data_IF_118254440430
#
_entry.id   IF_118254440430
#
_cell.length_a   1.000
_cell.length_b   1.000
_cell.length_c   1.000
_cell.angle_alpha   90.00
_cell.angle_beta   90.00
_cell.angle_gamma   90.00
#
_symmetry.space_group_name_H-M   'P 1'
#
loop_
_entity.id
_entity.type
_entity.pdbx_description
1 polymer ?
#
# COMPACT_ATOMS: atom_id res chain seq x y z
N UNK A 1 18.83 -48.34 -33.62
CA UNK A 1 19.68 -47.72 -32.84
C UNK A 1 20.69 -46.38 -33.43
N UNK A 2 20.41 -45.05 -33.64
CA UNK A 2 21.44 -44.42 -34.34
C UNK A 2 22.21 -43.47 -32.92
N UNK A 3 23.50 -43.71 -33.07
CA UNK A 3 24.19 -42.62 -32.53
C UNK A 3 24.82 -41.82 -32.82
N UNK A 4 24.02 -40.80 -33.85
CA UNK A 4 24.11 -39.00 -34.19
C UNK A 4 24.32 -38.14 -32.68
N UNK A 5 23.52 -38.92 -31.66
CA UNK A 5 23.32 -37.94 -30.90
C UNK A 5 25.11 -37.61 -30.32
N UNK A 6 26.04 -38.84 -30.51
CA UNK A 6 27.02 -39.04 -29.79
C UNK A 6 27.54 -37.80 -30.82
N UNK A 7 27.80 -38.26 -32.07
CA UNK A 7 28.91 -37.89 -33.15
C UNK A 7 28.51 -36.10 -34.15
N UNK A 8 27.42 -35.57 -33.77
CA UNK A 8 26.86 -34.24 -33.72
C UNK A 8 27.85 -33.67 -32.69
N UNK A 9 29.10 -32.84 -33.05
CA UNK A 9 29.40 -31.29 -32.48
C UNK A 9 28.16 -30.53 -31.67
N UNK A 10 28.00 -30.50 -30.20
CA UNK A 10 26.71 -29.69 -29.99
C UNK A 10 27.90 -28.60 -30.55
N UNK A 11 26.84 -27.49 -30.95
CA UNK A 11 28.49 -26.11 -31.51
C UNK A 11 27.56 -25.14 -30.17
N UNK A 12 26.66 -25.62 -29.41
CA UNK A 12 25.70 -24.79 -28.81
C UNK A 12 25.29 -25.31 -27.55
N UNK A 13 25.97 -24.54 -26.17
CA UNK A 13 25.78 -25.39 -24.59
C UNK A 13 23.90 -25.28 -24.73
N UNK A 14 23.83 -26.56 -24.57
CA UNK A 14 22.36 -26.91 -24.02
C UNK A 14 21.63 -25.49 -22.70
N UNK A 15 20.45 -25.52 -22.74
CA UNK A 15 20.48 -24.74 -21.94
C UNK A 15 20.35 -25.74 -20.66
N UNK A 16 20.45 -27.06 -20.31
CA UNK A 16 20.48 -27.44 -19.32
C UNK A 16 21.88 -27.58 -18.54
N UNK A 17 23.04 -27.08 -18.87
CA UNK A 17 24.41 -27.09 -18.79
C UNK A 17 24.59 -25.15 -18.64
N UNK A 18 25.94 -24.86 -18.18
CA UNK A 18 26.18 -23.36 -17.88
C UNK A 18 27.01 -23.44 -19.32
N UNK A 19 27.06 -21.98 -19.23
CA UNK A 19 28.33 -21.66 -20.29
C UNK A 19 29.32 -22.25 -20.27
N UNK A 20 30.14 -22.86 -20.66
CA UNK A 20 31.68 -23.15 -20.53
C UNK A 20 32.52 -21.42 -20.62
N UNK A 21 33.30 -21.66 -19.74
CA UNK A 21 33.99 -20.51 -19.31
C UNK A 21 33.32 -19.00 -18.74
N UNK A 22 32.04 -19.39 -18.29
CA UNK A 22 31.03 -18.11 -17.60
C UNK A 22 30.22 -19.00 -16.57
N UNK A 23 30.56 -19.86 -15.71
CA UNK A 23 30.12 -20.67 -14.97
C UNK A 23 29.71 -20.07 -13.59
N UNK A 24 30.39 -19.24 -13.36
CA UNK A 24 30.24 -18.05 -12.29
C UNK A 24 29.52 -16.85 -12.27
N UNK A 25 28.98 -16.64 -13.72
CA UNK A 25 27.78 -15.92 -14.03
C UNK A 25 26.14 -16.24 -14.01
N UNK A 26 26.40 -17.44 -13.77
CA UNK A 26 25.02 -18.51 -14.25
C UNK A 26 24.65 -18.80 -13.20
N UNK A 27 22.95 -19.00 -12.72
CA UNK A 27 22.47 -19.56 -12.01
C UNK A 27 21.36 -20.56 -12.65
N UNK A 28 21.19 -21.72 -11.99
CA UNK A 28 20.55 -22.50 -12.48
C UNK A 28 18.35 -22.00 -11.89
N UNK A 29 17.85 -22.13 -13.13
CA UNK A 29 16.72 -21.67 -12.65
C UNK A 29 15.56 -22.84 -12.63
N UNK A 30 14.39 -22.78 -11.96
CA UNK A 30 13.93 -23.72 -11.57
C UNK A 30 13.19 -24.64 -12.71
N UNK A 31 13.18 -24.35 -13.89
CA UNK A 31 12.89 -25.27 -15.63
C UNK A 31 13.78 -26.04 -15.10
N UNK A 32 15.07 -26.05 -14.93
CA UNK A 32 16.39 -27.03 -14.62
C UNK A 32 17.19 -26.23 -15.88
N UNK A 33 17.21 -25.16 -16.36
CA UNK A 33 18.11 -24.27 -17.27
C UNK A 33 18.91 -23.53 -16.20
N UNK A 34 19.74 -23.27 -16.80
CA UNK A 34 21.03 -22.18 -16.51
C UNK A 34 20.78 -20.66 -17.20
N UNK A 35 20.56 -19.47 -16.47
CA UNK A 35 20.67 -18.16 -17.05
C UNK A 35 21.53 -17.42 -16.35
N UNK A 36 21.78 -16.07 -16.62
CA UNK A 36 22.85 -15.33 -16.43
C UNK A 36 22.12 -14.19 -14.41
N UNK A 37 23.01 -14.98 -13.44
CA UNK A 37 22.10 -14.30 -12.82
C UNK A 37 22.24 -12.51 -12.76
N UNK A 38 20.96 -12.11 -12.69
CA UNK A 38 20.63 -10.37 -13.07
C UNK A 38 21.12 -9.85 -11.95
N UNK A 39 21.82 -10.47 -10.66
CA UNK A 39 22.03 -9.58 -9.15
C UNK A 39 21.16 -8.97 -8.96
N UNK A 40 21.20 -8.51 -7.03
CA UNK A 40 20.40 -8.68 -6.22
C UNK A 40 19.65 -7.24 -6.90
N UNK A 41 20.45 -6.06 -7.17
CA UNK A 41 19.32 -5.18 -7.88
C UNK A 41 18.46 -4.81 -8.63
N UNK A 42 18.82 -5.82 -9.65
CA UNK A 42 17.90 -5.97 -11.07
C UNK A 42 16.56 -6.63 -10.77
N UNK A 43 16.82 -7.66 -9.43
CA UNK A 43 15.70 -8.50 -9.24
C UNK A 43 14.99 -7.85 -8.36
N UNK A 44 15.58 -7.34 -7.16
CA UNK A 44 14.25 -5.77 -6.40
C UNK A 44 13.71 -4.96 -7.00
N UNK A 45 14.52 -4.45 -8.73
CA UNK A 45 13.55 -3.77 -9.48
C UNK A 45 12.50 -4.40 -10.01
N UNK A 46 12.59 -5.55 -10.65
CA UNK A 46 11.63 -5.87 -10.95
C UNK A 46 10.40 -6.55 -10.17
N UNK A 47 10.76 -7.55 -8.87
CA UNK A 47 10.18 -7.19 -7.52
C UNK A 47 9.03 -6.08 -7.40
N UNK A 48 9.72 -5.38 -7.33
CA UNK A 48 8.82 -3.76 -6.89
C UNK A 48 7.83 -3.61 -7.87
N UNK A 49 8.21 -3.74 -9.43
CA UNK A 49 7.63 -3.40 -10.75
C UNK A 49 6.39 -4.55 -11.10
N UNK A 50 6.92 -5.60 -11.02
CA UNK A 50 5.68 -6.78 -11.39
C UNK A 50 5.29 -7.32 -10.80
N UNK A 51 5.60 -7.12 -8.77
CA UNK A 51 5.25 -7.74 -7.82
C UNK A 51 6.22 -9.37 -7.84
N UNK A 52 5.54 -10.68 -7.32
CA UNK A 52 5.46 -11.70 -7.81
C UNK A 52 5.10 -12.09 -8.88
N UNK A 53 5.64 -12.53 -9.74
CA UNK A 53 5.02 -12.84 -11.09
C UNK A 53 3.80 -13.44 -10.56
N UNK A 54 2.21 -13.38 -11.04
CA UNK A 54 1.06 -13.88 -10.68
C UNK A 54 1.63 -14.95 -11.53
N UNK A 55 1.93 -16.57 -11.23
CA UNK A 55 3.01 -17.60 -11.55
C UNK A 55 3.25 -17.13 -13.08
N UNK A 56 4.75 -17.23 -12.64
CA UNK A 56 5.59 -18.03 -13.52
C UNK A 56 5.14 -19.62 -13.56
N UNK A 57 4.37 -19.97 -14.82
CA UNK A 57 3.84 -21.39 -15.15
C UNK A 57 4.25 -22.32 -14.65
N UNK A 58 5.84 -22.50 -13.64
CA UNK A 58 6.15 -23.31 -12.75
C UNK A 58 5.83 -23.04 -11.25
N UNK A 59 5.41 -22.14 -10.62
CA UNK A 59 5.49 -21.68 -9.38
C UNK A 59 4.08 -20.93 -8.87
N UNK A 60 4.01 -21.89 -7.46
CA UNK A 60 2.74 -21.37 -6.28
C UNK A 60 2.77 -19.83 -5.95
N UNK A 61 1.82 -18.98 -5.88
CA UNK A 61 1.72 -17.89 -4.35
C UNK A 61 2.68 -17.53 -3.23
N UNK A 62 2.08 -18.91 -2.82
CA UNK A 62 3.35 -18.60 -1.28
C UNK A 62 4.44 -18.50 -1.72
N UNK A 63 5.32 -19.67 -2.70
CA UNK A 63 6.57 -19.59 -2.53
C UNK A 63 7.35 -18.20 -3.03
N UNK A 64 6.67 -17.81 -4.38
CA UNK A 64 6.82 -16.98 -4.78
C UNK A 64 6.96 -15.17 -3.66
N UNK A 65 6.07 -15.14 -3.41
CA UNK A 65 6.15 -14.57 -1.69
C UNK A 65 7.37 -14.64 -0.91
N UNK A 66 7.53 -15.86 -0.84
CA UNK A 66 8.74 -15.99 -0.17
C UNK A 66 10.12 -15.88 -0.76
N UNK A 67 10.80 -15.87 -2.41
CA UNK A 67 11.70 -15.30 -2.90
C UNK A 67 11.46 -13.68 -2.90
N UNK A 68 10.84 -13.18 -2.75
CA UNK A 68 10.52 -11.61 -2.71
C UNK A 68 10.54 -11.41 -1.67
N UNK A 69 10.24 -12.26 -0.61
CA UNK A 69 10.90 -10.93 0.84
C UNK A 69 12.08 -11.83 0.80
N UNK A 70 12.76 -12.78 0.54
CA UNK A 70 14.37 -12.94 0.70
C UNK A 70 15.07 -11.48 -0.32
N UNK A 71 14.83 -12.06 -1.34
CA UNK A 71 15.13 -10.17 -2.34
C UNK A 71 15.21 -9.43 -1.58
N UNK A 72 14.40 -8.90 -0.87
CA UNK A 72 13.96 -7.05 -0.60
C UNK A 72 15.11 -7.32 0.89
N UNK A 73 14.90 -8.51 1.73
CA UNK A 73 15.46 -8.51 3.27
C UNK A 73 17.12 -8.27 3.06
N UNK A 74 17.61 -9.38 1.78
CA UNK A 74 19.11 -8.95 1.48
C UNK A 74 19.45 -7.92 0.86
N UNK A 75 18.79 -7.49 0.01
CA UNK A 75 18.99 -6.09 -0.45
C UNK A 75 18.72 -4.93 0.86
N UNK A 76 17.88 -5.21 1.60
CA UNK A 76 17.97 -3.88 2.50
C UNK A 76 19.23 -4.19 3.61
N UNK A 77 19.91 -5.50 3.89
CA UNK A 77 20.72 -6.00 4.57
C UNK A 77 22.23 -5.63 3.76
N UNK A 78 22.67 -4.84 2.14
CA UNK A 78 23.38 -4.74 1.29
C UNK A 78 23.45 -2.83 1.96
N UNK A 79 22.56 -2.53 1.24
CA UNK A 79 22.14 -1.21 1.03
C UNK A 79 20.57 -0.77 1.32
N UNK A 80 20.01 0.14 2.49
CA UNK A 80 19.37 0.22 2.68
C UNK A 80 18.55 1.24 2.25
N UNK A 81 19.53 2.44 2.26
CA UNK A 81 19.15 3.54 0.88
C UNK A 81 19.03 3.36 -0.28
N UNK A 82 19.67 2.97 -0.90
CA UNK A 82 19.01 2.27 -2.41
C UNK A 82 17.98 1.26 -2.60
N UNK A 83 17.41 0.42 -1.70
CA UNK A 83 16.59 0.35 -1.08
C UNK A 83 14.95 1.33 -1.39
N UNK A 84 15.26 2.02 -0.52
CA UNK A 84 14.60 3.53 -0.04
C UNK A 84 13.99 3.80 -1.54
N UNK A 85 15.50 4.30 -2.23
CA UNK A 85 15.58 4.73 -3.90
C UNK A 85 14.83 4.15 -4.99
N UNK A 86 14.84 2.50 -4.95
CA UNK A 86 14.22 1.82 -5.68
C UNK A 86 12.64 1.50 -5.19
N UNK A 87 12.45 1.59 -4.35
CA UNK A 87 11.11 1.59 -3.77
C UNK A 87 10.33 3.32 -3.93
N UNK A 88 10.72 4.09 -4.11
CA UNK A 88 10.10 5.27 -4.57
C UNK A 88 9.94 5.13 -6.02
N UNK A 89 11.57 4.75 -6.62
CA UNK A 89 11.29 4.63 -8.70
C UNK A 89 10.14 4.19 -8.59
N UNK A 90 10.22 2.94 -8.18
CA UNK A 90 8.75 2.11 -8.40
C UNK A 90 7.18 2.16 -8.08
N UNK A 91 7.70 2.96 -7.02
CA UNK A 91 5.98 3.70 -6.18
C UNK A 91 5.20 4.69 -7.24
N UNK A 92 6.44 5.83 -7.59
CA UNK A 92 5.79 6.73 -8.69
C UNK A 92 5.60 6.26 -9.87
N UNK A 93 3.97 5.35 -10.14
CA UNK A 93 3.84 5.13 -11.00
C UNK A 93 4.34 4.16 -12.34
N UNK A 94 5.48 3.52 -11.60
CA UNK A 94 5.65 2.79 -12.31
C UNK A 94 5.79 1.35 -12.20
N UNK A 95 5.17 0.62 -10.83
CA UNK A 95 5.05 -0.76 -10.84
C UNK A 95 3.48 -0.59 -11.43
N UNK A 96 3.00 -2.06 -11.57
CA UNK A 96 1.86 -2.83 -12.12
C UNK A 96 0.97 -2.11 -10.93
N UNK A 97 1.00 -2.55 -10.04
CA UNK A 97 0.52 -1.75 -8.79
C UNK A 97 1.20 -1.47 -6.99
N UNK A 98 0.70 -0.71 -6.34
CA UNK A 98 1.46 -0.18 -4.79
C UNK A 98 1.42 -0.89 -3.95
N UNK A 99 1.15 -2.51 -4.00
CA UNK A 99 1.08 -3.37 -2.91
C UNK A 99 2.75 -4.04 -2.82
N UNK A 100 3.10 -4.20 -4.25
CA UNK A 100 4.75 -4.93 -3.84
C UNK A 100 5.94 -3.81 -3.40
N UNK A 101 5.23 -2.18 -3.80
CA UNK A 101 6.64 -1.28 -2.86
C UNK A 101 6.20 -0.87 -1.34
N UNK A 102 4.72 -0.95 -1.21
CA UNK A 102 4.31 -0.78 0.48
C UNK A 102 4.78 -2.28 1.13
N UNK A 103 4.74 -3.08 0.00
CA UNK A 103 5.24 -4.23 1.20
C UNK A 103 6.83 -3.80 1.60
N UNK A 104 7.41 -3.70 0.80
CA UNK A 104 8.68 -3.67 0.28
C UNK A 104 9.33 -2.65 1.54
N UNK A 105 8.10 -1.59 1.51
CA UNK A 105 8.83 -0.54 2.76
C UNK A 105 8.05 -1.30 4.15
N UNK A 106 7.23 -2.15 4.88
CA UNK A 106 7.14 -2.60 5.63
C UNK A 106 8.80 -3.75 5.77
N UNK A 107 9.00 -4.27 4.87
CA UNK A 107 10.45 -5.30 4.89
C UNK A 107 11.66 -4.07 4.80
N UNK A 108 12.07 -3.21 4.58
CA UNK A 108 12.82 -2.23 5.19
C UNK A 108 13.10 -1.41 6.11
N UNK A 109 11.40 -1.37 6.47
CA UNK A 109 11.46 -0.96 8.25
C UNK A 109 11.84 -2.22 9.38
N UNK A 110 11.87 -3.19 8.95
CA UNK A 110 12.61 -4.29 9.75
C UNK A 110 14.07 -4.55 9.66
N UNK A 111 14.69 -3.34 8.85
CA UNK A 111 16.57 -4.00 8.55
C UNK A 111 16.57 -3.42 10.12
N UNK A 112 18.23 -4.02 10.27
CA UNK A 112 18.92 -3.95 11.84
C UNK A 112 19.55 -2.59 12.00
N UNK A 113 19.97 -2.13 10.59
CA UNK A 113 20.97 -1.05 10.35
C UNK A 113 19.95 0.13 10.70
N UNK A 114 20.63 1.25 11.46
CA UNK A 114 19.55 2.41 12.15
C UNK A 114 19.28 3.53 10.56
N UNK A 115 20.19 3.22 9.84
CA UNK A 115 19.91 3.99 8.15
C UNK A 115 18.72 3.37 7.39
N UNK A 116 17.97 1.83 7.87
CA UNK A 116 17.27 1.34 7.60
C UNK A 116 15.88 2.15 7.83
N UNK A 117 16.05 2.39 9.31
CA UNK A 117 15.15 2.80 10.12
C UNK A 117 14.51 4.68 9.65
N UNK A 118 15.50 5.11 8.99
CA UNK A 118 15.65 6.75 8.82
C UNK A 118 15.30 6.60 7.29
N UNK A 119 16.02 5.83 6.32
CA UNK A 119 15.76 5.54 5.27
C UNK A 119 13.83 5.33 4.90
N UNK A 120 13.15 4.36 6.15
CA UNK A 120 11.93 4.12 5.61
C UNK A 120 11.05 5.09 5.91
N UNK A 121 11.59 5.87 7.18
CA UNK A 121 10.37 7.27 7.87
C UNK A 121 10.68 8.24 6.65
N UNK A 122 11.91 8.74 5.58
CA UNK A 122 12.04 9.50 4.75
C UNK A 122 10.93 9.54 3.69
N UNK A 123 10.65 8.09 3.36
CA UNK A 123 10.02 7.96 1.77
C UNK A 123 8.82 7.56 2.40
N UNK A 124 8.35 6.98 3.42
CA UNK A 124 6.69 6.74 3.75
C UNK A 124 5.90 7.89 3.39
N UNK A 125 5.81 8.94 3.73
CA UNK A 125 4.74 9.70 3.07
C UNK A 125 4.51 10.05 1.42
N UNK A 126 5.85 9.34 0.69
CA UNK A 126 5.77 9.20 -0.56
C UNK A 126 5.24 8.02 -1.19
N UNK A 127 5.50 7.18 -0.77
CA UNK A 127 4.94 6.16 -1.34
C UNK A 127 3.70 5.25 -0.57
N UNK A 128 3.14 6.12 0.82
CA UNK A 128 1.77 6.24 1.22
C UNK A 128 0.96 6.97 1.25
N UNK A 129 0.78 7.44 -0.02
CA UNK A 129 0.33 8.96 -0.35
C UNK A 129 -1.42 8.81 0.39
N UNK A 130 -2.16 7.98 -0.19
CA UNK A 130 -4.03 7.84 0.12
C UNK A 130 -4.36 6.75 1.30
N UNK A 131 -5.44 6.92 1.93
CA UNK A 131 -6.02 6.26 2.88
C UNK A 131 -6.01 4.62 2.24
N UNK A 132 -6.30 4.48 1.09
CA UNK A 132 -6.14 3.20 0.52
C UNK A 132 -4.43 2.74 0.92
N UNK A 133 -3.61 3.31 0.82
CA UNK A 133 -2.17 2.68 0.77
C UNK A 133 -2.06 2.76 2.76
N UNK A 134 -2.22 3.72 3.05
CA UNK A 134 -2.25 3.42 4.69
C UNK A 134 -2.79 2.40 5.20
N UNK A 135 -4.14 1.98 5.30
CA UNK A 135 -4.56 0.68 5.27
C UNK A 135 -4.14 -0.78 4.86
N UNK A 136 -3.25 -0.42 3.08
CA UNK A 136 -3.02 -1.71 3.24
C UNK A 136 -1.22 -1.90 3.75
N UNK A 137 -0.65 -0.83 4.27
CA UNK A 137 0.46 -0.92 5.27
C UNK A 137 -0.10 -1.06 6.25
N UNK A 138 -0.94 -0.41 7.24
CA UNK A 138 -0.96 -0.91 8.22
C UNK A 138 -1.13 -2.61 8.50
N UNK A 139 -2.26 -3.22 7.37
CA UNK A 139 -2.31 -4.84 7.47
C UNK A 139 -1.16 -5.46 7.39
N UNK A 140 0.25 -5.17 5.79
CA UNK A 140 1.03 -5.86 6.33
C UNK A 140 2.00 -5.93 7.12
N UNK A 141 2.12 -4.56 8.09
CA UNK A 141 2.58 -4.19 9.37
C UNK A 141 1.93 -4.97 10.33
N UNK A 142 0.66 -4.89 10.88
CA UNK A 142 0.30 -6.39 11.60
C UNK A 142 0.26 -7.43 11.36
N UNK A 143 0.72 -8.21 10.17
CA UNK A 143 0.85 -9.95 9.26
C UNK A 143 2.53 -10.13 9.91
N UNK A 144 3.53 -8.76 10.01
CA UNK A 144 5.14 -9.05 9.62
C UNK A 144 5.53 -8.35 10.97
N UNK A 145 5.30 -7.74 11.71
CA UNK A 145 5.98 -6.64 12.62
C UNK A 145 4.86 -6.19 13.95
N UNK A 146 5.53 -5.77 14.64
CA UNK A 146 5.01 -4.79 15.52
C UNK A 146 4.49 -3.49 15.71
N UNK A 147 3.70 -2.35 16.18
CA UNK A 147 3.53 -0.80 16.06
C UNK A 147 5.01 -0.48 16.93
N UNK A 148 6.06 -0.95 16.82
CA UNK A 148 6.83 0.09 17.26
C UNK A 148 7.03 1.19 17.47
N UNK A 149 7.82 2.37 18.04
CA UNK A 149 7.93 3.45 18.03
C UNK A 149 8.28 4.27 16.54
N UNK A 150 8.86 3.80 15.42
CA UNK A 150 9.29 4.22 14.70
C UNK A 150 7.93 4.24 13.85
N UNK A 151 6.90 2.89 13.52
CA UNK A 151 5.71 2.76 12.98
C UNK A 151 4.79 3.31 13.69
N UNK A 152 4.89 3.45 14.85
CA UNK A 152 3.63 4.62 15.55
C UNK A 152 4.20 6.21 15.40
N UNK A 153 5.37 6.57 14.65
CA UNK A 153 5.29 7.88 14.76
C UNK A 153 5.23 8.17 13.12
N UNK A 154 5.56 7.47 12.15
CA UNK A 154 5.19 7.73 10.32
C UNK A 154 3.54 7.55 10.68
N UNK A 155 2.88 6.75 11.69
CA UNK A 155 1.58 6.46 11.73
C UNK A 155 0.73 7.45 12.02
N UNK A 156 1.21 8.29 12.83
CA UNK A 156 0.83 9.73 13.51
C UNK A 156 1.02 10.87 12.74
N UNK A 157 2.09 10.87 12.08
CA UNK A 157 2.66 12.20 10.98
C UNK A 157 1.54 12.18 9.56
N UNK A 158 1.33 10.69 9.38
CA UNK A 158 0.39 10.26 8.46
C UNK A 158 -0.88 11.10 8.62
N UNK A 159 -1.44 10.44 9.61
CA UNK A 159 -2.86 11.46 10.61
C UNK A 159 -2.46 12.55 10.76
N UNK A 160 -1.78 13.40 10.97
CA UNK A 160 -1.35 14.57 11.76
C UNK A 160 -0.69 15.84 10.83
N UNK A 161 -1.13 15.46 9.34
CA UNK A 161 -0.36 16.02 8.29
C UNK A 161 -1.40 17.69 8.66
N UNK A 162 -0.45 18.46 8.26
CA UNK A 162 -1.26 20.22 7.35
C UNK A 162 -2.28 20.21 6.93
N UNK A 163 -2.27 19.41 5.80
CA UNK A 163 -3.34 19.46 4.70
C UNK A 163 -5.05 18.58 5.36
N UNK A 164 -5.33 19.31 6.27
CA UNK A 164 -6.82 18.67 6.73
C UNK A 164 -7.63 18.47 5.94
N UNK A 165 -7.68 18.95 5.02
CA UNK A 165 -8.83 19.05 3.72
C UNK A 165 -8.57 17.93 2.98
N UNK A 166 -7.22 17.81 2.40
CA UNK A 166 -6.85 16.48 2.23
C UNK A 166 -6.93 15.29 2.53
N UNK A 167 -6.75 15.36 4.18
CA UNK A 167 -7.11 13.97 5.44
C UNK A 167 -8.60 13.89 5.39
N UNK A 168 -9.35 14.87 5.33
CA UNK A 168 -11.01 14.69 5.25
C UNK A 168 -11.26 14.01 3.85
N UNK A 169 -10.72 14.08 3.06
CA UNK A 169 -11.20 13.47 1.73
C UNK A 169 -10.86 12.13 1.79
N UNK A 170 -9.77 11.91 2.45
CA UNK A 170 -9.21 10.43 2.01
C UNK A 170 -9.89 9.49 3.58
N UNK A 171 -10.16 10.02 4.62
CA UNK A 171 -11.06 9.36 5.69
C UNK A 171 -12.08 9.23 5.36
N UNK A 172 -12.98 9.76 4.41
CA UNK A 172 -13.99 10.30 4.23
C UNK A 172 -14.14 9.26 2.68
N UNK A 173 -13.26 9.35 1.87
CA UNK A 173 -13.69 8.15 0.30
C UNK A 173 -13.38 6.98 0.78
N UNK A 174 -12.18 6.30 1.94
CA UNK A 174 -11.99 5.29 2.33
C UNK A 174 -12.30 4.66 3.22
N UNK A 175 -13.70 4.48 4.30
CA UNK A 175 -13.81 4.75 5.58
C UNK A 175 -13.45 3.46 6.06
N UNK A 176 -13.90 2.79 5.24
CA UNK A 176 -12.69 0.97 5.69
C UNK A 176 -12.45 0.42 4.62
N UNK A 177 -11.08 -0.16 5.08
CA UNK A 177 -10.35 -1.22 3.79
C UNK A 177 -9.44 -2.06 4.72
N UNK A 178 -9.40 -3.40 4.05
CA UNK A 178 -8.42 -4.70 4.66
C UNK A 178 -8.76 -4.70 6.53
N UNK A 179 -9.73 -4.72 6.76
CA UNK A 179 -10.45 -4.57 7.71
C UNK A 179 -10.05 -3.82 9.22
N UNK A 180 -9.50 -2.66 8.27
CA UNK A 180 -9.36 -1.07 9.37
C UNK A 180 -10.76 -0.18 8.90
N UNK A 181 -10.91 0.33 9.96
CA UNK A 181 -11.67 1.81 10.13
C UNK A 181 -10.86 2.80 10.46
N UNK A 182 -10.67 3.74 10.10
CA UNK A 182 -10.16 5.21 10.20
C UNK A 182 -10.10 5.67 12.05
N UNK A 183 -11.48 5.06 12.45
CA UNK A 183 -11.78 4.75 13.53
C UNK A 183 -10.74 4.20 14.12
N UNK A 184 -10.61 2.98 13.89
CA UNK A 184 -9.55 2.27 14.49
C UNK A 184 -7.90 2.70 14.40
N UNK A 185 -7.86 3.33 13.06
CA UNK A 185 -6.21 3.85 13.00
C UNK A 185 -6.04 4.95 13.93
N UNK A 186 -7.06 6.10 13.98
CA UNK A 186 -7.06 7.42 14.75
C UNK A 186 -6.94 6.33 16.35
N UNK A 187 -7.23 5.62 16.57
CA UNK A 187 -7.64 4.99 18.35
C UNK A 187 -5.67 4.26 17.97
N UNK A 188 -5.32 3.57 17.42
CA UNK A 188 -3.89 3.04 17.41
C UNK A 188 -2.90 3.76 17.54
N UNK A 189 -2.73 4.82 17.14
CA UNK A 189 -2.28 5.58 16.44
C UNK A 189 -2.05 7.07 18.42
N UNK A 190 -3.31 6.99 18.38
CA UNK A 190 -3.36 7.99 20.08
C UNK A 190 -2.85 9.59 18.77
N UNK A 191 -3.47 9.91 17.71
CA UNK A 191 -3.17 11.00 17.27
C UNK A 191 -4.28 12.12 17.97
N UNK A 192 -3.38 13.53 18.79
CA UNK A 192 -3.77 14.47 19.01
C UNK A 192 -4.15 15.39 17.99
N UNK A 193 -4.94 16.25 17.97
CA UNK A 193 -5.59 17.23 16.56
C UNK A 193 -4.68 18.40 17.44
N UNK A 194 -4.16 19.04 16.27
CA UNK A 194 -2.81 20.62 16.38
C UNK A 194 -4.11 21.46 15.98
N UNK A 195 -5.13 21.22 15.08
CA UNK A 195 -6.06 22.65 14.85
C UNK A 195 -7.55 22.66 15.40
N UNK A 196 -7.86 23.25 15.40
CA UNK A 196 -9.44 22.88 15.22
C UNK A 196 -10.22 22.47 14.45
N UNK A 197 -9.98 22.15 12.71
CA UNK A 197 -10.59 21.84 11.67
C UNK A 197 -9.58 20.28 11.88
N UNK A 198 -8.96 19.79 12.36
CA UNK A 198 -8.62 18.22 13.15
C UNK A 198 -8.83 17.96 14.15
N UNK A 199 -9.70 19.09 14.77
CA UNK A 199 -10.26 18.39 16.02
C UNK A 199 -11.67 18.06 15.74
N UNK A 200 -12.46 18.79 14.65
CA UNK A 200 -13.85 18.83 14.45
C UNK A 200 -13.63 17.31 13.48
N UNK A 201 -12.58 17.47 12.28
CA UNK A 201 -12.14 16.33 11.70
C UNK A 201 -12.27 14.62 12.47
N UNK A 202 -11.33 14.67 13.55
CA UNK A 202 -11.50 13.25 14.68
C UNK A 202 -12.72 13.31 14.96
N UNK A 203 -13.39 13.97 15.59
CA UNK A 203 -14.52 13.91 16.40
C UNK A 203 -15.58 13.49 15.40
N UNK A 204 -15.76 13.63 14.05
CA UNK A 204 -16.23 13.03 13.27
C UNK A 204 -16.32 11.66 13.10
N UNK A 205 -15.04 11.50 12.14
CA UNK A 205 -14.86 10.26 12.20
C UNK A 205 -14.67 9.29 13.38
N UNK A 206 -14.48 9.82 15.09
CA UNK A 206 -15.12 9.00 15.97
C UNK A 206 -16.49 8.66 16.49
N UNK A 207 -17.02 9.90 15.88
CA UNK A 207 -18.48 9.63 16.87
C UNK A 207 -19.53 9.95 15.55
N UNK A 208 -18.72 10.79 14.60
CA UNK A 208 -19.98 10.96 13.34
C UNK A 208 -20.49 11.99 13.74
N UNK A 209 -21.53 12.40 13.12
CA UNK A 209 -22.93 13.62 13.35
C UNK A 209 -23.84 13.26 13.57
N UNK A 210 -24.48 13.32 14.96
CA UNK A 210 -26.04 12.86 15.05
C UNK A 210 -27.19 13.83 14.74
N UNK A 211 -26.42 15.46 15.03
CA UNK A 211 -27.17 16.39 14.14
C UNK A 211 -26.88 16.99 12.95
N UNK A 212 -26.70 17.33 12.02
CA UNK A 212 -26.75 18.15 11.10
C UNK A 212 -25.66 19.41 11.63
N UNK A 213 -24.54 20.07 11.43
CA UNK A 213 -24.59 21.40 11.62
C UNK A 213 -25.60 22.29 10.88
N UNK A 214 -25.96 23.64 11.39
CA UNK A 214 -26.81 24.48 10.08
C UNK A 214 -25.70 24.98 9.08
N UNK A 215 -24.52 25.00 9.17
CA UNK A 215 -23.86 25.63 8.39
C UNK A 215 -22.49 24.91 8.20
N UNK A 216 -21.66 24.50 7.19
CA UNK A 216 -20.75 24.29 7.19
C UNK A 216 -19.43 24.54 8.07
N UNK A 217 -18.69 23.87 8.74
CA UNK A 217 -18.00 24.63 10.11
C UNK A 217 -16.85 24.92 9.38
N UNK A 218 -16.46 24.70 8.57
CA UNK A 218 -15.10 25.37 7.66
C UNK A 218 -14.92 24.57 6.45
N UNK A 219 -13.68 24.88 5.53
CA UNK A 219 -13.94 24.22 4.25
C UNK A 219 -13.34 23.18 3.90
N UNK A 220 -12.27 23.09 5.28
CA UNK A 220 -11.65 21.36 5.45
C UNK A 220 -13.05 20.19 5.49
N UNK A 221 -13.83 20.85 6.17
CA UNK A 221 -14.85 19.98 6.27
C UNK A 221 -16.16 20.06 5.55
N UNK A 222 -16.00 20.89 4.52
CA UNK A 222 -17.26 20.76 3.36
C UNK A 222 -17.71 19.75 3.13
N UNK A 223 -16.81 19.04 2.25
CA UNK A 223 -16.94 17.47 1.41
C UNK A 223 -17.94 16.98 2.37
N UNK A 224 -17.51 16.90 3.97
CA UNK A 224 -18.02 15.44 4.92
C UNK A 224 -19.56 16.10 5.06
N UNK A 225 -20.09 17.68 5.15
CA UNK A 225 -21.24 18.22 5.56
C UNK A 225 -21.76 17.62 4.03
N UNK A 226 -21.76 17.75 3.02
CA UNK A 226 -22.18 17.38 2.12
C UNK A 226 -22.27 15.97 2.03
N UNK A 227 -21.91 15.29 2.30
CA UNK A 227 -21.81 13.55 3.11
C UNK A 227 -23.11 13.46 3.71
N UNK A 228 -22.66 14.10 4.79
CA UNK A 228 -23.85 13.92 6.01
C UNK A 228 -24.80 14.72 5.74
N UNK A 229 -25.38 15.73 4.72
CA UNK A 229 -26.77 16.24 4.81
C UNK A 229 -26.96 15.25 3.34
N UNK A 230 -26.42 14.49 2.45
CA UNK A 230 -26.67 13.71 1.61
C UNK A 230 -27.44 12.78 2.66
N UNK A 231 -27.08 12.10 3.57
CA UNK A 231 -27.28 10.55 4.42
C UNK A 231 -28.88 11.10 4.94
N UNK A 232 -29.25 12.65 4.98
CA UNK A 232 -30.29 12.90 5.16
C UNK A 232 -31.15 13.45 4.68
N UNK A 233 -31.08 13.38 3.50
CA UNK A 233 -31.40 13.99 2.17
C UNK A 233 -31.37 12.87 0.63
N UNK A 234 -31.43 11.64 0.75
CA UNK A 234 -31.41 10.51 -0.07
C UNK A 234 -31.92 10.98 -1.66
N UNK A 235 -32.68 11.99 -1.68
CA UNK A 235 -33.58 11.98 -2.76
C UNK A 235 -32.53 13.26 -3.71
N UNK A 236 -31.85 14.10 -3.04
CA UNK A 236 -30.78 15.28 -3.35
C UNK A 236 -29.47 15.32 -3.64
N UNK A 237 -29.54 14.02 -4.40
CA UNK A 237 -27.84 13.25 -4.64
C UNK A 237 -27.84 14.66 -5.64
N UNK A 238 -27.96 14.88 -6.71
CA UNK A 238 -27.59 15.98 -8.13
C UNK A 238 -26.84 17.18 -7.04
N UNK A 239 -27.87 17.99 -6.28
CA UNK A 239 -27.39 18.71 -5.67
C UNK A 239 -25.78 18.58 -4.71
N UNK A 240 -26.01 17.39 -3.97
CA UNK A 240 -24.78 17.30 -3.31
C UNK A 240 -23.35 17.05 -4.01
N UNK A 241 -23.84 15.66 -4.96
CA UNK A 241 -22.62 16.06 -5.85
C UNK A 241 -21.95 17.60 -6.75
N UNK A 242 -23.61 18.47 -6.84
CA UNK A 242 -22.58 19.19 -7.72
C UNK A 242 -21.92 20.30 -6.79
N UNK A 243 -22.35 20.63 -5.43
CA UNK A 243 -22.03 21.42 -4.51
C UNK A 243 -20.79 20.75 -3.57
N UNK A 244 -21.11 19.62 -3.06
CA UNK A 244 -20.20 18.62 -2.03
C UNK A 244 -18.98 18.24 -2.93
N UNK A 245 -19.51 17.75 -4.12
CA UNK A 245 -17.88 16.87 -5.35
C UNK A 245 -17.82 15.71 -5.02
N UNK A 246 -19.17 15.21 -4.69
CA UNK A 246 -18.76 13.90 -3.66
C UNK A 246 -18.16 12.91 -4.88
N UNK A 247 -17.66 11.82 -4.61
CA UNK A 247 -17.53 10.85 -5.60
C UNK A 247 -18.52 9.63 -5.67
N UNK A 248 -18.71 8.99 -6.34
CA UNK A 248 -19.48 7.57 -6.38
C UNK A 248 -19.38 6.75 -5.64
N UNK A 249 -18.14 6.87 -4.86
CA UNK A 249 -18.08 5.73 -3.41
C UNK A 249 -18.53 6.38 -2.44
N UNK A 250 -18.53 8.11 -2.23
CA UNK A 250 -19.26 8.86 -1.22
C UNK A 250 -20.50 8.76 -1.35
N UNK A 251 -21.32 8.71 -2.52
CA UNK A 251 -22.60 8.92 -2.55
C UNK A 251 -23.09 7.51 -2.43
N UNK A 252 -22.77 6.80 -2.92
CA UNK A 252 -22.85 5.09 -2.53
C UNK A 252 -23.12 4.64 -1.20
N UNK A 253 -22.15 5.64 -0.41
CA UNK A 253 -21.97 4.95 0.92
C UNK A 253 -23.22 5.90 1.78
N UNK A 254 -23.26 7.16 0.83
CA UNK A 254 -24.31 8.40 1.83
C UNK A 254 -25.45 7.23 2.24
N UNK A 255 -26.12 7.00 0.69
CA UNK A 255 -27.34 6.12 0.54
C UNK A 255 -27.59 4.62 1.46
N UNK A 256 -26.48 4.02 1.68
CA UNK A 256 -26.74 2.57 2.18
C UNK A 256 -26.71 3.27 3.34
N UNK A 257 -26.62 4.26 4.15
CA UNK A 257 -26.49 4.68 5.27
C UNK A 257 -27.41 5.06 6.00
N UNK A 258 -28.60 5.97 4.79
CA UNK A 258 -29.78 6.43 4.55
C UNK A 258 -30.80 5.30 5.13
N UNK A 259 -30.76 4.02 4.05
CA UNK A 259 -31.55 2.61 3.88
C UNK A 259 -31.13 2.48 5.12
N UNK A 260 -30.43 2.23 5.62
CA UNK A 260 -29.74 1.81 7.16
C UNK A 260 -30.45 1.89 8.38
N UNK A 261 -30.73 3.50 8.12
CA UNK A 261 -31.12 4.52 9.17
C UNK A 261 -32.78 3.80 9.56
N UNK A 262 -33.66 4.59 7.83
CA UNK A 262 -34.74 4.28 8.10
C UNK A 262 -35.89 2.87 8.16
N UNK A 263 -34.79 1.53 7.80
CA UNK A 263 -34.92 0.56 8.37
C UNK A 263 -35.19 0.01 9.74
N UNK A 264 -34.13 0.85 10.57
CA UNK A 264 -34.35 0.47 11.95
C UNK A 264 -35.22 1.32 12.87
N UNK A 265 -35.43 2.70 12.44
CA UNK A 265 -36.75 3.50 12.83
C UNK A 265 -38.44 2.69 12.92
N UNK A 266 -38.15 1.71 12.36
CA UNK A 266 -39.84 0.66 11.67
C UNK A 266 -39.31 -0.15 12.51
N UNK A 267 -38.11 -1.09 13.16
CA UNK A 267 -38.23 -1.70 13.82
C UNK A 267 -38.44 -2.10 15.35
#
# INVERSE_FOLDING_TARGET
>A
MNYKFFTQKQQKTPQSQPIPGREAEMIQGRSGGWMFDAGIWKMLRRCLLIGTAKSTYYAGKQELTEDFVAVVREAVAKNPTRVAEEILYASDGRSINNSAPIFALVLLSMGEAPEAKKAFQEIFPQVVRTGSHFYEWLNYTKSLRGFGKVIREVGKNWLSREDVKGLAYQLLKYQQRQGFSHRDALRLFHVKPTTEDQQLLFNWVIKGWEELPTQIPSEALAQIWWYEWLKRNPDQTHEAISQGRLTHEMVKSALDNAIARLNSEQS
#
